data_IF_546055944557
#
_entry.id   IF_546055944557
#
_cell.length_a   1.000
_cell.length_b   1.000
_cell.length_c   1.000
_cell.angle_alpha   90.00
_cell.angle_beta   90.00
_cell.angle_gamma   90.00
#
_symmetry.space_group_name_H-M   'P 1'
#
loop_
_entity.id
_entity.type
_entity.pdbx_description
1 polymer ?
#
# COMPACT_ATOMS: atom_id res chain seq x y z
N UNK A 1 -42.64 9.85 -34.30
CA UNK A 1 -41.93 9.48 -32.73
C UNK A 1 -40.53 8.31 -33.00
N UNK A 2 -40.80 7.87 -34.50
CA UNK A 2 -39.40 7.07 -34.66
C UNK A 2 -38.35 8.06 -34.90
N UNK A 3 -38.06 9.49 -35.38
CA UNK A 3 -37.03 10.04 -35.80
C UNK A 3 -36.18 10.55 -34.76
N UNK A 4 -36.49 10.70 -33.44
CA UNK A 4 -36.34 11.39 -32.36
C UNK A 4 -35.61 10.38 -31.70
N UNK A 5 -35.82 9.12 -31.57
CA UNK A 5 -35.34 7.71 -30.93
C UNK A 5 -34.02 7.11 -31.81
N UNK A 6 -34.30 6.92 -32.83
CA UNK A 6 -33.09 7.13 -33.88
C UNK A 6 -31.74 8.30 -33.80
N UNK A 7 -32.02 9.72 -33.30
CA UNK A 7 -31.25 11.08 -33.84
C UNK A 7 -30.72 10.66 -32.29
N UNK A 8 -31.60 9.90 -30.66
CA UNK A 8 -31.00 9.86 -29.38
C UNK A 8 -30.15 8.48 -29.33
N UNK A 9 -30.20 7.39 -29.83
CA UNK A 9 -29.60 6.49 -30.30
C UNK A 9 -28.02 6.58 -30.99
N UNK A 10 -27.88 7.44 -31.92
CA UNK A 10 -26.84 7.85 -33.03
C UNK A 10 -25.72 8.97 -31.84
N UNK A 11 -26.67 9.78 -31.27
CA UNK A 11 -25.79 10.67 -30.36
C UNK A 11 -24.97 9.90 -28.80
N UNK A 12 -25.90 8.68 -28.41
CA UNK A 12 -25.12 8.13 -27.36
C UNK A 12 -23.90 6.95 -27.63
N UNK A 13 -23.71 6.42 -29.11
CA UNK A 13 -22.91 6.53 -29.52
C UNK A 13 -21.58 6.79 -29.97
N UNK A 14 -21.72 8.34 -30.23
CA UNK A 14 -20.72 9.17 -30.35
C UNK A 14 -19.69 9.48 -28.77
N UNK A 15 -20.60 9.46 -28.01
CA UNK A 15 -19.97 9.50 -26.42
C UNK A 15 -18.90 8.09 -25.97
N UNK A 16 -19.28 7.17 -26.39
CA UNK A 16 -18.95 5.65 -26.01
C UNK A 16 -17.26 5.94 -26.43
N UNK A 17 -17.04 6.29 -27.92
CA UNK A 17 -15.93 6.01 -28.57
C UNK A 17 -15.07 7.05 -28.28
N UNK A 18 -14.98 7.83 -27.01
CA UNK A 18 -13.99 8.91 -26.91
C UNK A 18 -13.20 8.45 -25.53
N UNK A 19 -13.35 7.25 -25.26
CA UNK A 19 -12.49 6.71 -23.81
C UNK A 19 -11.79 5.66 -24.07
N UNK A 20 -10.79 5.21 -25.08
CA UNK A 20 -10.01 4.28 -25.44
C UNK A 20 -8.71 4.84 -26.08
N UNK A 21 -8.22 5.36 -25.78
CA UNK A 21 -7.05 5.98 -26.06
C UNK A 21 -6.36 5.76 -24.68
N UNK A 22 -5.29 4.63 -25.24
CA UNK A 22 -4.43 4.11 -24.23
C UNK A 22 -3.40 5.02 -23.89
N UNK A 23 -3.10 5.58 -22.55
CA UNK A 23 -2.22 6.92 -22.01
C UNK A 23 -0.69 6.69 -22.73
N UNK A 24 -0.03 7.36 -23.13
CA UNK A 24 1.10 7.65 -23.68
C UNK A 24 1.91 7.26 -22.75
N UNK A 25 2.70 6.05 -22.85
CA UNK A 25 3.45 5.58 -22.05
C UNK A 25 4.95 5.86 -21.96
N UNK A 26 5.14 6.58 -21.03
CA UNK A 26 6.44 8.25 -20.65
C UNK A 26 6.82 6.41 -19.86
N UNK A 27 8.21 6.49 -20.53
CA UNK A 27 9.59 5.54 -19.48
C UNK A 27 10.30 6.96 -18.89
N UNK A 28 9.80 6.45 -17.33
CA UNK A 28 10.29 7.83 -16.16
C UNK A 28 11.97 7.67 -16.27
N UNK A 29 12.53 8.77 -16.51
CA UNK A 29 13.99 8.69 -16.69
C UNK A 29 14.78 8.38 -15.51
N UNK A 30 14.01 8.43 -14.47
CA UNK A 30 14.41 8.33 -12.76
C UNK A 30 13.54 7.57 -11.95
N UNK A 31 13.68 6.47 -11.27
CA UNK A 31 12.49 6.01 -10.15
C UNK A 31 12.42 6.80 -9.23
N UNK A 32 11.36 6.26 -8.78
CA UNK A 32 10.39 7.21 -7.75
C UNK A 32 11.18 6.64 -6.42
N UNK A 33 11.43 5.63 -5.93
CA UNK A 33 12.09 4.24 -5.39
C UNK A 33 12.83 3.76 -5.87
N UNK A 34 14.23 3.87 -5.12
CA UNK A 34 15.30 2.62 -5.16
C UNK A 34 14.91 1.52 -4.54
N UNK A 35 14.70 0.37 -6.16
CA UNK A 35 14.30 -1.10 -6.26
C UNK A 35 15.45 -1.41 -4.68
N UNK A 36 14.63 -1.69 -3.71
CA UNK A 36 15.11 -2.19 -2.63
C UNK A 36 14.77 -4.09 -2.94
N UNK A 37 15.96 -4.83 -2.56
CA UNK A 37 15.57 -6.25 -2.83
C UNK A 37 14.23 -6.55 -1.77
N UNK A 38 13.10 -7.12 -2.75
CA UNK A 38 11.97 -6.91 -1.71
C UNK A 38 11.74 -8.56 -0.97
N UNK A 39 12.71 -8.79 -0.63
CA UNK A 39 12.06 -10.00 0.27
C UNK A 39 11.38 -10.18 1.43
N UNK A 40 10.31 -9.66 1.68
CA UNK A 40 9.17 -9.64 2.71
C UNK A 40 9.67 -10.59 3.85
N UNK A 41 9.97 -10.52 5.11
CA UNK A 41 10.62 -10.78 6.03
C UNK A 41 9.36 -11.60 7.19
N UNK A 42 9.90 -12.77 6.73
CA UNK A 42 8.65 -13.52 7.92
C UNK A 42 8.66 -13.13 9.12
N UNK A 43 7.57 -12.41 9.76
CA UNK A 43 7.36 -12.16 11.17
C UNK A 43 7.73 -13.83 12.10
N UNK A 44 8.51 -12.94 13.65
CA UNK A 44 8.58 -14.32 14.23
C UNK A 44 7.42 -14.86 14.76
N UNK A 45 7.42 -16.28 15.15
CA UNK A 45 6.09 -16.94 15.50
C UNK A 45 5.16 -16.30 16.53
N UNK A 46 5.85 -15.87 17.17
CA UNK A 46 6.03 -15.54 18.63
C UNK A 46 4.52 -14.15 18.45
N UNK A 47 4.83 -13.41 17.00
CA UNK A 47 3.94 -11.89 16.89
C UNK A 47 3.36 -12.71 15.87
N UNK A 48 3.14 -13.64 15.35
CA UNK A 48 2.09 -14.25 14.58
C UNK A 48 0.47 -14.31 15.02
N UNK A 49 0.91 -15.10 16.41
CA UNK A 49 -0.77 -14.87 17.14
C UNK A 49 -1.31 -13.98 17.38
N UNK A 50 -0.45 -12.81 18.16
CA UNK A 50 -0.94 -11.56 18.22
C UNK A 50 -1.86 -11.07 17.06
N UNK A 51 -0.93 -10.60 16.16
CA UNK A 51 -1.43 -9.80 14.56
C UNK A 51 -2.83 -10.46 14.36
N UNK A 52 -3.20 -12.06 14.49
CA UNK A 52 -4.14 -12.99 14.11
C UNK A 52 -5.20 -12.03 14.86
N UNK A 53 -5.26 -12.30 16.09
CA UNK A 53 -6.32 -12.36 17.26
C UNK A 53 -7.06 -10.81 17.54
N UNK A 54 -6.22 -9.93 17.68
CA UNK A 54 -6.25 -8.80 18.12
C UNK A 54 -6.47 -7.46 17.19
N UNK A 55 -7.58 -7.29 18.12
CA UNK A 55 -7.93 -5.67 17.39
C UNK A 55 -7.35 -4.65 16.90
N UNK A 56 -7.79 -3.59 16.22
CA UNK A 56 -7.22 -2.52 15.98
C UNK A 56 -7.17 -1.79 17.66
N UNK A 57 -5.82 -0.95 17.71
CA UNK A 57 -5.51 0.02 18.70
C UNK A 57 -5.22 -0.78 19.92
N UNK A 58 -5.37 -2.05 19.79
CA UNK A 58 -4.74 -2.99 20.74
C UNK A 58 -3.25 -2.49 20.82
N UNK A 59 -2.30 -3.06 21.99
CA UNK A 59 -1.18 -2.60 22.35
C UNK A 59 -0.82 -3.87 22.90
N UNK A 60 0.64 -4.90 22.82
CA UNK A 60 0.58 -6.04 23.37
C UNK A 60 2.35 -5.87 23.63
N UNK A 61 3.33 -6.62 25.00
CA UNK A 61 3.83 -6.57 24.81
C UNK A 61 5.21 -7.78 24.62
N UNK A 62 6.13 -8.25 24.02
CA UNK A 62 6.65 -8.77 23.57
C UNK A 62 8.43 -8.77 23.76
N UNK A 63 9.01 -9.10 24.59
CA UNK A 63 10.68 -9.14 25.10
C UNK A 63 10.75 -7.55 25.52
N UNK A 64 10.15 -7.03 25.95
CA UNK A 64 10.42 -5.41 26.54
C UNK A 64 9.69 -4.82 25.16
N UNK A 65 9.23 -5.09 24.16
CA UNK A 65 8.70 -4.47 23.02
C UNK A 65 7.57 -4.31 23.43
N UNK A 66 6.96 -2.92 23.13
CA UNK A 66 5.59 -3.14 22.80
C UNK A 66 5.52 -2.46 21.64
N UNK A 67 4.09 -3.41 21.31
CA UNK A 67 3.15 -3.77 19.66
C UNK A 67 2.09 -2.58 19.97
N UNK A 68 1.84 -1.96 18.95
CA UNK A 68 0.67 -1.38 18.44
C UNK A 68 0.27 -1.49 17.46
N UNK A 69 -0.88 -2.16 17.31
CA UNK A 69 -1.60 -2.78 15.91
C UNK A 69 -2.60 -0.92 15.69
N UNK A 70 -2.37 -0.34 15.09
CA UNK A 70 -2.66 0.87 14.32
C UNK A 70 -3.56 1.07 13.80
N UNK A 71 -3.41 0.43 12.76
CA UNK A 71 -4.74 0.38 11.60
C UNK A 71 -4.06 -0.93 10.71
N UNK A 72 -5.88 -1.47 10.90
CA UNK A 72 -5.68 -2.65 9.65
C UNK A 72 -6.50 -2.33 8.17
N UNK A 73 -5.88 -2.79 7.18
CA UNK A 73 -6.35 -2.34 5.97
C UNK A 73 -6.08 -3.55 4.95
N UNK A 74 -6.63 -3.38 3.57
CA UNK A 74 -6.83 -3.69 1.80
C UNK A 74 -5.68 -3.37 1.59
N UNK A 75 -4.29 -4.03 1.52
CA UNK A 75 -3.73 -3.28 0.32
C UNK A 75 -4.08 -3.03 -0.88
N UNK A 76 -3.05 -2.16 -1.91
CA UNK A 76 -4.15 -2.00 -3.49
C UNK A 76 -3.63 -3.53 -4.31
N UNK A 77 -2.88 -4.62 -3.62
CA UNK A 77 -2.72 -6.27 -4.33
C UNK A 77 -3.86 -6.66 -3.40
N UNK A 78 -4.53 -6.72 -2.69
CA UNK A 78 -5.72 -7.07 -2.17
C UNK A 78 -5.47 -8.06 -0.83
N UNK A 79 -3.90 -7.85 -0.30
CA UNK A 79 -3.58 -8.33 0.63
C UNK A 79 -4.13 -7.63 2.08
N UNK A 80 -4.58 -8.71 2.91
CA UNK A 80 -4.60 -8.15 3.90
C UNK A 80 -3.27 -7.21 4.89
N UNK A 81 -3.22 -6.41 5.45
CA UNK A 81 -2.63 -5.65 6.11
C UNK A 81 -2.29 -5.10 7.31
N UNK A 82 -1.10 -4.53 8.22
CA UNK A 82 -1.67 -4.01 9.51
C UNK A 82 -0.56 -2.87 9.55
N UNK A 83 -0.88 -1.69 9.50
CA UNK A 83 -0.04 -0.69 10.43
C UNK A 83 0.37 -1.06 12.13
N UNK A 84 1.68 -1.07 12.32
CA UNK A 84 2.54 -1.49 13.24
C UNK A 84 3.16 -1.04 13.97
N UNK A 85 3.42 -0.34 15.05
CA UNK A 85 4.26 1.04 15.52
C UNK A 85 4.63 -0.44 17.05
N UNK A 86 6.01 -0.51 17.08
CA UNK A 86 7.02 -0.58 18.06
C UNK A 86 7.79 0.05 18.88
N UNK A 87 7.63 0.06 20.25
CA UNK A 87 8.58 0.82 20.69
C UNK A 87 9.31 -0.16 21.78
N UNK A 88 10.73 0.49 22.08
CA UNK A 88 11.43 -0.27 23.23
C UNK A 88 11.76 0.45 24.40
N UNK A 89 11.39 2.12 24.02
CA UNK A 89 11.63 3.21 25.53
C UNK A 89 10.69 4.06 24.86
N UNK A 90 10.90 5.49 25.65
CA UNK A 90 10.33 6.70 25.38
C UNK A 90 10.69 7.03 24.10
N UNK A 91 12.03 7.14 23.82
CA UNK A 91 12.69 7.46 22.84
C UNK A 91 12.96 6.81 21.78
N UNK A 92 12.52 5.71 21.30
CA UNK A 92 12.29 4.82 20.37
C UNK A 92 11.22 4.00 20.00
N UNK A 93 10.72 4.43 19.18
CA UNK A 93 9.34 3.69 18.30
C UNK A 93 9.71 3.74 16.89
N UNK A 94 9.22 3.00 16.28
CA UNK A 94 9.41 2.40 14.73
C UNK A 94 8.00 2.64 14.21
N UNK A 95 7.72 2.65 13.01
CA UNK A 95 6.42 2.24 12.57
C UNK A 95 6.97 0.98 11.41
N UNK A 96 5.80 0.24 10.84
CA UNK A 96 6.30 -0.65 10.28
C UNK A 96 4.77 -1.20 9.55
N UNK A 97 4.97 -1.87 8.14
CA UNK A 97 3.57 -2.56 7.44
C UNK A 97 4.01 -4.01 7.59
N UNK A 98 2.83 -4.97 7.72
CA UNK A 98 3.21 -6.41 7.63
C UNK A 98 1.63 -6.55 6.89
N UNK A 99 1.65 -7.56 6.46
CA UNK A 99 0.79 -8.17 4.95
C UNK A 99 1.13 -9.47 5.46
N UNK A 100 -0.35 -10.06 5.24
CA UNK A 100 -0.69 -11.40 5.34
C UNK A 100 -0.69 -12.28 4.11
N UNK A 101 0.21 -13.39 3.96
CA UNK A 101 0.23 -14.34 2.90
C UNK A 101 0.37 -15.37 3.17
N UNK A 102 -0.59 -16.68 2.53
CA UNK A 102 -0.52 -17.98 2.54
C UNK A 102 -0.80 -18.25 4.16
N UNK A 103 -1.48 -17.11 4.81
CA UNK A 103 -2.48 -17.05 6.38
C UNK A 103 -0.65 -16.42 6.89
N UNK A 104 0.01 -16.17 6.82
CA UNK A 104 1.72 -15.57 7.64
C UNK A 104 1.49 -14.50 7.72
N UNK A 105 2.14 -13.86 8.46
CA UNK A 105 2.57 -12.65 8.26
C UNK A 105 3.92 -12.28 8.16
N UNK A 106 3.84 -11.19 6.93
CA UNK A 106 5.24 -10.76 6.38
C UNK A 106 5.24 -9.09 6.74
N UNK A 107 6.52 -9.02 6.67
CA UNK A 107 6.96 -7.36 7.17
C UNK A 107 7.23 -6.75 5.35
N UNK A 108 7.01 -5.85 5.10
CA UNK A 108 7.15 -5.32 3.57
C UNK A 108 7.93 -4.05 4.15
N UNK A 109 8.98 -4.45 3.35
CA UNK A 109 10.38 -3.46 3.42
C UNK A 109 10.08 -2.09 3.12
N UNK A 110 10.56 -1.13 4.14
CA UNK A 110 10.12 0.12 4.20
C UNK A 110 10.85 0.83 2.86
N UNK A 111 10.43 1.24 1.76
CA UNK A 111 10.75 2.28 1.11
C UNK A 111 11.53 3.20 1.17
N UNK A 112 12.86 3.37 0.96
CA UNK A 112 13.81 5.11 1.09
C UNK A 112 13.08 5.73 -0.19
N UNK A 113 12.40 6.59 0.21
CA UNK A 113 11.95 7.75 -0.76
C UNK A 113 13.42 8.64 -1.06
N UNK A 114 13.68 8.59 -2.37
CA UNK A 114 14.46 10.00 -2.92
C UNK A 114 13.93 11.10 -2.31
N UNK A 115 14.58 11.96 -1.07
CA UNK A 115 14.28 12.74 -0.76
C UNK A 115 13.67 13.84 -1.95
N UNK A 116 12.67 14.70 -1.71
CA UNK A 116 11.94 15.94 -2.58
C UNK A 116 12.85 16.64 -3.20
N UNK A 117 14.17 17.35 -2.03
CA UNK A 117 15.06 18.26 -2.61
C UNK A 117 15.95 17.48 -3.66
N UNK A 118 16.39 16.57 -3.48
CA UNK A 118 17.05 15.69 -4.77
C UNK A 118 16.07 16.01 -6.30
N UNK A 119 14.90 15.47 -6.12
CA UNK A 119 14.04 15.98 -7.07
C UNK A 119 13.73 17.30 -7.80
N UNK A 120 14.13 17.85 -7.29
CA UNK A 120 14.17 19.69 -7.43
C UNK A 120 15.16 20.17 -8.00
N UNK A 121 16.34 19.95 -8.19
CA UNK A 121 17.52 20.33 -8.71
C UNK A 121 17.55 19.60 -9.88
N UNK A 122 17.21 20.38 -11.11
CA UNK A 122 17.64 20.84 -12.22
C UNK A 122 16.27 21.58 -12.63
N UNK A 123 16.94 22.82 -13.36
CA UNK A 123 16.36 23.82 -14.18
C UNK A 123 16.73 23.30 -15.54
#
# INVERSE_FOLDING_TARGET
>A
MHLAHRILLFSLIFFITACAHDPKQVEASRPLVTAINSSYSLIPEDLQAPLNNQDQGTTFNKNGVIYTIEERYISALGSQCIKLSYAMNKNYSKRSVVCKENNKWYQVPQLEQTSVSTLLIEE
#
